data_IF_953924539301
#
_entry.id   IF_953924539301
#
_cell.length_a   1.000
_cell.length_b   1.000
_cell.length_c   1.000
_cell.angle_alpha   90.00
_cell.angle_beta   90.00
_cell.angle_gamma   90.00
#
_symmetry.space_group_name_H-M   'P 1'
#
loop_
_entity.id
_entity.type
_entity.pdbx_description
1 polymer ?
#
# COMPACT_ATOMS: atom_id res chain seq x y z
N UNK A 1 -7.24 -55.12 30.48
CA UNK A 1 -8.57 -54.08 29.41
C UNK A 1 -8.58 -52.57 30.09
N UNK A 2 -7.91 -51.59 29.94
CA UNK A 2 -8.03 -50.63 30.49
C UNK A 2 -8.96 -49.34 29.39
N UNK A 3 -10.10 -49.32 30.34
CA UNK A 3 -11.20 -48.40 29.94
C UNK A 3 -11.07 -46.77 30.04
N UNK A 4 -10.51 -46.21 29.11
CA UNK A 4 -10.05 -44.81 29.55
C UNK A 4 -11.67 -44.02 28.88
N UNK A 5 -12.52 -43.38 30.03
CA UNK A 5 -13.35 -43.27 29.39
C UNK A 5 -13.00 -41.54 29.37
N UNK A 6 -13.41 -41.50 27.84
CA UNK A 6 -13.05 -40.14 27.07
C UNK A 6 -13.99 -39.30 27.79
N UNK A 7 -13.52 -38.16 28.75
CA UNK A 7 -14.71 -37.68 29.45
C UNK A 7 -15.05 -36.17 28.37
N UNK A 8 -16.00 -36.81 27.29
CA UNK A 8 -16.72 -35.05 26.31
C UNK A 8 -17.18 -34.49 27.23
N UNK A 9 -16.26 -33.05 27.74
CA UNK A 9 -16.85 -32.08 28.41
C UNK A 9 -17.72 -31.21 27.34
N UNK A 10 -18.90 -31.60 27.66
CA UNK A 10 -20.22 -30.74 27.18
C UNK A 10 -20.04 -29.42 26.84
N UNK A 11 -19.34 -29.20 25.49
CA UNK A 11 -18.67 -28.21 24.82
C UNK A 11 -19.04 -26.81 24.55
N UNK A 12 -20.42 -26.51 25.44
CA UNK A 12 -20.98 -24.71 25.52
C UNK A 12 -21.93 -25.02 26.55
N UNK A 13 -21.07 -24.54 27.59
CA UNK A 13 -21.91 -23.92 29.01
C UNK A 13 -21.85 -22.53 28.99
N UNK A 14 -22.98 -21.29 29.25
CA UNK A 14 -22.70 -20.06 29.82
C UNK A 14 -22.48 -19.68 30.99
N UNK A 15 -22.18 -21.12 31.95
CA UNK A 15 -21.30 -20.60 33.21
C UNK A 15 -19.67 -20.91 33.07
N UNK A 16 -19.35 -21.04 31.66
CA UNK A 16 -17.64 -21.10 31.25
C UNK A 16 -16.76 -20.06 31.11
N UNK A 17 -16.15 -19.52 31.82
CA UNK A 17 -15.49 -18.30 31.48
C UNK A 17 -15.39 -18.28 29.88
N UNK A 18 -14.84 -19.28 29.76
CA UNK A 18 -13.70 -19.06 28.35
C UNK A 18 -15.09 -18.78 26.74
N UNK A 19 -16.50 -19.29 27.43
CA UNK A 19 -17.20 -19.45 26.24
C UNK A 19 -18.07 -17.68 26.53
N UNK A 20 -18.02 -17.56 27.59
CA UNK A 20 -18.54 -15.69 28.56
C UNK A 20 -17.31 -14.76 27.15
N UNK A 21 -16.65 -15.13 27.51
CA UNK A 21 -15.34 -14.36 27.20
C UNK A 21 -15.63 -14.13 25.53
N UNK A 22 -15.28 -15.36 24.54
CA UNK A 22 -15.54 -15.71 23.15
C UNK A 22 -17.08 -14.54 22.87
N UNK A 23 -18.36 -14.38 24.01
CA UNK A 23 -19.49 -14.14 23.41
C UNK A 23 -19.45 -12.38 23.52
N UNK A 24 -18.71 -11.90 24.56
CA UNK A 24 -18.16 -10.27 24.89
C UNK A 24 -17.16 -10.14 23.53
N UNK A 25 -16.68 -10.76 23.09
CA UNK A 25 -16.01 -10.28 22.15
C UNK A 25 -16.13 -10.30 20.55
N UNK A 26 -17.12 -11.22 20.63
CA UNK A 26 -17.63 -11.65 19.08
C UNK A 26 -18.94 -10.24 18.80
N UNK A 27 -18.94 -9.70 20.56
CA UNK A 27 -20.18 -9.00 20.52
C UNK A 27 -19.80 -7.36 20.44
N UNK A 28 -18.65 -7.72 21.07
CA UNK A 28 -17.88 -6.20 20.76
C UNK A 28 -17.68 -5.88 19.27
N UNK A 29 -16.67 -6.63 18.46
CA UNK A 29 -16.02 -6.66 17.24
C UNK A 29 -17.61 -6.18 16.17
N UNK A 30 -18.62 -6.86 16.64
CA UNK A 30 -20.17 -6.61 16.12
C UNK A 30 -20.70 -5.71 15.80
N UNK A 31 -20.28 -5.08 17.42
CA UNK A 31 -20.95 -3.26 18.04
C UNK A 31 -19.81 -2.45 17.20
N UNK A 32 -18.28 -2.57 16.82
CA UNK A 32 -17.37 -1.82 16.67
C UNK A 32 -17.47 -1.59 15.16
N UNK A 33 -17.68 -3.04 14.53
CA UNK A 33 -17.98 -2.94 12.89
C UNK A 33 -19.30 -2.35 12.58
N UNK A 34 -20.22 -2.62 13.33
CA UNK A 34 -21.79 -1.73 13.37
C UNK A 34 -21.48 -0.69 13.09
N UNK A 35 -20.63 0.37 14.32
CA UNK A 35 -20.47 1.58 14.47
C UNK A 35 -19.74 2.17 13.64
N UNK A 36 -18.65 0.99 13.05
CA UNK A 36 -18.10 2.30 12.03
C UNK A 36 -18.57 2.09 10.75
N UNK A 37 -19.65 0.95 10.49
CA UNK A 37 -20.10 1.06 9.13
C UNK A 37 -21.30 1.78 9.05
N UNK A 38 -22.14 1.95 10.34
CA UNK A 38 -22.87 3.72 10.38
C UNK A 38 -22.36 4.89 9.98
N UNK A 39 -20.97 4.93 10.67
CA UNK A 39 -20.68 6.44 10.24
C UNK A 39 -19.90 6.45 9.27
N UNK A 40 -19.57 5.60 8.73
CA UNK A 40 -18.93 5.28 7.48
C UNK A 40 -20.36 5.73 6.41
N UNK A 41 -21.21 5.48 6.31
CA UNK A 41 -22.33 5.34 5.14
C UNK A 41 -23.30 6.62 5.85
N UNK A 42 -23.54 7.40 7.44
CA UNK A 42 -23.50 8.50 7.30
C UNK A 42 -22.69 9.37 7.05
N UNK A 43 -21.67 9.16 7.24
CA UNK A 43 -20.45 10.11 6.61
C UNK A 43 -20.73 10.38 5.06
N UNK A 44 -20.78 9.31 4.43
CA UNK A 44 -20.94 9.49 3.03
C UNK A 44 -22.34 9.99 2.09
N UNK A 45 -23.21 9.55 3.09
CA UNK A 45 -24.44 10.32 2.70
C UNK A 45 -24.74 11.35 2.52
N UNK A 46 -23.80 11.92 3.86
CA UNK A 46 -24.19 13.67 4.33
C UNK A 46 -22.97 14.36 3.30
N UNK A 47 -21.94 14.22 2.52
CA UNK A 47 -21.02 14.60 1.70
C UNK A 47 -21.93 14.51 0.70
N UNK A 48 -22.42 13.69 0.07
CA UNK A 48 -23.52 13.28 -1.50
C UNK A 48 -24.73 14.28 -1.22
N UNK A 49 -25.15 14.16 0.05
CA UNK A 49 -26.46 15.31 0.05
C UNK A 49 -25.88 16.73 -0.57
N UNK A 50 -24.57 17.11 0.18
CA UNK A 50 -23.70 18.59 0.34
C UNK A 50 -23.15 18.44 -1.45
N UNK A 51 -22.63 17.98 -2.72
CA UNK A 51 -22.72 18.08 -3.82
C UNK A 51 -21.43 17.48 -3.79
N UNK A 52 -20.37 17.01 -2.59
CA UNK A 52 -19.01 16.76 -2.42
C UNK A 52 -18.95 15.24 -2.75
N UNK A 53 -18.57 15.34 -3.78
CA UNK A 53 -17.32 13.70 -4.40
C UNK A 53 -16.83 13.27 -3.45
N UNK A 54 -17.07 12.50 -3.01
CA UNK A 54 -15.84 11.66 -1.80
C UNK A 54 -15.98 10.01 -2.41
N UNK A 55 -14.46 9.69 -2.13
CA UNK A 55 -13.96 8.46 -2.11
C UNK A 55 -13.02 8.05 -3.94
N UNK A 56 -13.41 7.10 -3.77
CA UNK A 56 -12.64 6.59 -5.48
C UNK A 56 -13.22 6.54 -6.92
N UNK A 57 -14.54 6.87 -6.80
CA UNK A 57 -15.56 7.08 -8.05
C UNK A 57 -15.03 7.99 -9.09
N UNK A 58 -14.19 9.26 -8.65
CA UNK A 58 -13.34 9.58 -9.47
C UNK A 58 -12.23 9.09 -10.99
N UNK A 59 -11.52 7.56 -9.97
CA UNK A 59 -10.81 6.60 -10.69
C UNK A 59 -11.38 6.18 -11.97
N UNK A 60 -13.00 6.27 -11.73
CA UNK A 60 -13.98 5.79 -13.19
C UNK A 60 -14.12 7.01 -13.99
N UNK A 61 -13.74 7.94 -13.85
CA UNK A 61 -13.92 9.32 -14.70
C UNK A 61 -12.70 9.79 -16.03
N UNK A 62 -13.61 9.63 -17.46
CA UNK A 62 -12.34 9.64 -18.12
C UNK A 62 -11.51 11.02 -17.93
N UNK A 63 -10.44 11.34 -18.51
CA UNK A 63 -9.36 11.99 -17.85
C UNK A 63 -9.08 12.60 -19.25
N UNK A 64 -9.47 14.12 -19.15
CA UNK A 64 -9.10 15.14 -20.47
C UNK A 64 -7.67 15.28 -20.87
N UNK A 65 -7.03 14.78 -20.72
CA UNK A 65 -5.77 14.76 -20.69
C UNK A 65 -4.89 14.25 -21.13
N UNK A 66 -3.77 13.94 -22.32
CA UNK A 66 -2.68 13.11 -22.64
C UNK A 66 -1.57 12.69 -21.70
N UNK A 67 -1.43 11.70 -21.66
CA UNK A 67 0.25 11.19 -21.21
C UNK A 67 1.06 10.69 -22.24
N UNK A 68 2.36 11.76 -21.99
CA UNK A 68 2.95 11.73 -23.65
C UNK A 68 3.72 10.37 -23.25
N UNK A 69 4.54 9.84 -22.45
CA UNK A 69 5.35 8.75 -22.18
C UNK A 69 4.07 7.53 -21.29
N UNK A 70 3.56 6.48 -21.63
CA UNK A 70 2.65 5.31 -21.48
C UNK A 70 3.86 4.16 -21.70
N UNK A 71 4.16 3.30 -20.38
CA UNK A 71 4.27 2.09 -20.81
C UNK A 71 3.24 1.01 -21.16
N UNK A 72 2.22 1.41 -21.20
CA UNK A 72 1.19 0.64 -21.90
C UNK A 72 -0.08 1.52 -22.52
N UNK A 73 -0.67 0.98 -23.50
CA UNK A 73 -2.06 1.77 -24.40
C UNK A 73 -2.32 2.88 -23.75
N UNK A 74 -2.39 3.89 -23.97
CA UNK A 74 -3.23 5.03 -23.11
C UNK A 74 -3.88 6.02 -24.37
N UNK A 75 -4.97 6.24 -23.94
CA UNK A 75 -5.90 7.20 -24.92
C UNK A 75 -5.98 8.55 -24.44
N UNK A 76 -6.13 9.88 -24.80
CA UNK A 76 -6.99 10.50 -23.84
C UNK A 76 -8.45 10.13 -23.70
N UNK A 77 -9.12 10.33 -22.89
CA UNK A 77 -10.36 9.99 -22.30
C UNK A 77 -10.31 8.45 -21.75
N UNK A 78 -9.14 8.19 -21.47
CA UNK A 78 -9.16 6.68 -20.56
C UNK A 78 -9.70 7.12 -19.05
N UNK A 79 -9.96 6.25 -18.05
CA UNK A 79 -9.90 6.56 -17.05
C UNK A 79 -8.94 6.78 -16.27
N UNK A 80 -9.21 7.93 -15.33
CA UNK A 80 -8.15 8.41 -14.29
C UNK A 80 -7.36 7.28 -13.48
N UNK A 81 -8.30 6.25 -12.95
CA UNK A 81 -7.58 5.00 -12.95
C UNK A 81 -6.41 4.32 -13.53
N UNK A 82 -6.64 4.55 -14.90
CA UNK A 82 -5.86 3.88 -16.26
C UNK A 82 -4.65 4.84 -15.81
N UNK A 83 -5.01 6.49 -15.77
CA UNK A 83 -3.81 7.13 -15.87
C UNK A 83 -3.39 7.44 -14.22
N UNK A 84 -3.64 6.97 -13.62
CA UNK A 84 -2.55 6.54 -11.93
C UNK A 84 -1.52 5.00 -12.12
N UNK A 85 -2.40 4.17 -13.31
CA UNK A 85 -1.46 2.65 -13.17
C UNK A 85 -0.17 3.34 -14.08
N UNK A 86 -0.41 4.43 -15.36
CA UNK A 86 0.04 4.65 -16.35
C UNK A 86 1.34 5.72 -15.73
N UNK A 87 1.13 6.78 -14.34
CA UNK A 87 2.03 7.18 -13.94
C UNK A 87 3.17 6.32 -12.36
N UNK A 88 2.56 5.47 -12.23
CA UNK A 88 2.91 4.55 -12.18
C UNK A 88 4.00 3.81 -12.27
N UNK A 89 3.79 2.83 -13.00
CA UNK A 89 5.21 2.15 -14.18
C UNK A 89 5.64 3.39 -14.64
N UNK A 90 5.82 4.64 -14.90
CA UNK A 90 6.67 5.52 -15.28
C UNK A 90 7.49 5.62 -14.14
N UNK A 91 6.90 6.25 -13.31
CA UNK A 91 7.50 6.27 -11.88
C UNK A 91 9.16 5.11 -11.62
N UNK A 92 8.00 3.85 -11.73
CA UNK A 92 9.23 2.90 -11.47
C UNK A 92 9.77 2.54 -12.90
N UNK A 93 10.09 3.15 -13.55
CA UNK A 93 11.23 2.68 -14.71
C UNK A 93 11.70 3.84 -14.48
N UNK A 94 11.90 5.12 -14.18
CA UNK A 94 12.60 6.07 -14.34
C UNK A 94 13.16 5.76 -13.01
N UNK A 95 12.82 4.93 -11.53
CA UNK A 95 13.66 4.76 -10.58
C UNK A 95 14.42 3.71 -11.17
N UNK A 96 14.04 2.98 -11.49
CA UNK A 96 14.50 1.40 -11.74
C UNK A 96 15.99 1.89 -12.77
N UNK A 97 15.81 2.72 -13.85
CA UNK A 97 17.14 3.22 -14.58
C UNK A 97 18.17 4.37 -13.75
N UNK A 98 17.34 5.01 -12.31
CA UNK A 98 18.43 6.34 -11.42
C UNK A 98 18.90 5.17 -11.23
N UNK A 99 18.75 3.84 -10.74
CA UNK A 99 19.16 2.93 -9.57
C UNK A 99 20.19 2.05 -10.47
N UNK A 100 20.50 2.06 -11.30
CA UNK A 100 21.17 0.88 -12.83
C UNK A 100 22.38 2.17 -12.76
N UNK A 101 21.97 3.11 -13.26
CA UNK A 101 22.59 4.45 -13.38
C UNK A 101 23.43 4.77 -12.06
N UNK A 102 22.91 5.00 -11.18
CA UNK A 102 23.45 5.48 -9.79
C UNK A 102 24.66 4.38 -9.24
N UNK A 103 23.88 3.35 -9.64
CA UNK A 103 25.18 2.34 -9.00
C UNK A 103 26.18 2.06 -9.78
N UNK A 104 26.36 2.44 -11.33
CA UNK A 104 27.07 2.21 -12.04
C UNK A 104 28.50 3.71 -11.52
N UNK A 105 27.64 4.68 -11.67
CA UNK A 105 28.77 5.81 -11.68
C UNK A 105 28.87 6.02 -9.70
N UNK A 106 28.42 5.21 -8.83
CA UNK A 106 28.95 5.17 -7.83
C UNK A 106 30.21 4.26 -7.42
N UNK A 107 29.73 3.09 -7.89
CA UNK A 107 31.05 2.01 -8.58
C UNK A 107 32.28 2.94 -9.18
N UNK A 108 32.28 3.63 -9.70
CA UNK A 108 33.78 4.33 -10.47
C UNK A 108 34.17 4.98 -9.65
N UNK A 109 33.26 5.92 -9.00
CA UNK A 109 33.67 6.87 -8.22
C UNK A 109 34.12 6.28 -7.07
N UNK A 110 33.58 4.85 -6.21
CA UNK A 110 34.41 3.93 -5.24
C UNK A 110 35.18 3.44 -6.04
N UNK A 111 36.27 3.26 -6.88
CA UNK A 111 37.52 3.08 -7.41
C UNK A 111 38.44 3.92 -7.56
N UNK A 112 37.57 5.55 -8.30
CA UNK A 112 38.87 6.42 -8.67
C UNK A 112 39.37 7.19 -7.05
N UNK A 113 38.16 6.64 -5.97
CA UNK A 113 39.22 7.13 -4.39
C UNK A 113 39.99 6.47 -4.12
N UNK A 114 40.41 5.26 -4.77
CA UNK A 114 41.64 4.02 -4.31
C UNK A 114 42.63 4.09 -5.09
N UNK A 115 42.11 5.27 -6.31
CA UNK A 115 43.64 5.16 -7.41
C UNK A 115 44.51 6.11 -6.64
N UNK A 116 45.79 5.75 -7.13
CA UNK A 116 46.99 6.18 -6.85
C UNK A 116 47.32 7.71 -7.68
N UNK A 117 46.44 8.20 -8.70
CA UNK A 117 46.36 9.39 -9.15
C UNK A 117 45.35 10.27 -7.87
N UNK A 118 46.20 11.10 -8.09
CA UNK A 118 46.23 12.14 -7.10
C UNK A 118 44.63 13.04 -7.01
N UNK A 119 44.97 13.38 -8.38
CA UNK A 119 44.01 14.30 -8.72
C UNK A 119 42.24 13.69 -8.65
N UNK A 120 42.27 12.71 -9.32
CA UNK A 120 41.17 11.39 -9.38
C UNK A 120 40.73 11.08 -7.62
N UNK A 121 41.72 11.21 -7.50
CA UNK A 121 41.39 10.89 -5.64
C UNK A 121 40.82 11.66 -4.82
N UNK A 122 41.20 12.64 -5.32
CA UNK A 122 40.59 14.28 -4.62
C UNK A 122 39.57 14.68 -5.17
N UNK A 123 39.13 14.39 -6.37
CA UNK A 123 37.44 14.87 -7.08
C UNK A 123 36.75 13.37 -6.54
N UNK A 124 37.36 12.12 -6.29
CA UNK A 124 36.23 11.51 -6.10
C UNK A 124 35.89 11.36 -4.23
N UNK A 125 37.08 12.13 -3.82
CA UNK A 125 36.96 12.22 -1.92
C UNK A 125 35.72 13.76 -2.28
N UNK A 126 36.11 14.37 -2.64
CA UNK A 126 35.00 16.07 -2.31
C UNK A 126 33.60 15.60 -3.00
N UNK A 127 33.52 14.51 -4.32
CA UNK A 127 31.64 14.17 -4.22
C UNK A 127 31.02 13.46 -3.24
N UNK A 128 31.86 12.82 -2.39
CA UNK A 128 31.33 11.90 -1.58
C UNK A 128 31.21 12.56 -0.16
N UNK A 129 32.39 13.53 0.15
CA UNK A 129 32.11 14.22 1.44
C UNK A 129 31.36 15.45 1.47
#
# INVERSE_FOLDING_TARGET
MSHRRSTVKGSLSFANPTVRAWLFQILAVVAVVGIVGWLFHNTVTNLSNRGITSGFAFLDRGAGFGIVQHLIDYQQGDTYGRVFIVGLLNTLLVSALCIVFASVLGFFIGLARLSDNWLLRKLSTIYIE
#
